data_IF_000523703441
#
_entry.id   IF_000523703441
#
_cell.length_a   1.000
_cell.length_b   1.000
_cell.length_c   1.000
_cell.angle_alpha   90.00
_cell.angle_beta   90.00
_cell.angle_gamma   90.00
#
_symmetry.space_group_name_H-M   'P 1'
#
loop_
_entity.id
_entity.type
_entity.pdbx_description
1 polymer ?
#
# COMPACT_ATOMS: atom_id res chain seq x y z
N UNK A 1 18.99 6.55 -10.79
CA UNK A 1 18.54 7.21 -9.31
C UNK A 1 17.38 8.15 -9.57
N UNK A 2 16.34 7.64 -9.05
CA UNK A 2 14.98 8.30 -8.80
C UNK A 2 14.54 9.24 -7.87
N UNK A 3 15.03 10.48 -7.85
CA UNK A 3 14.32 11.60 -6.96
C UNK A 3 12.87 12.03 -7.10
N UNK A 4 12.16 10.87 -5.75
CA UNK A 4 11.03 10.96 -5.50
C UNK A 4 11.33 12.08 -4.48
N UNK A 5 11.26 13.52 -4.97
CA UNK A 5 11.03 14.77 -3.70
C UNK A 5 9.67 14.49 -3.65
N UNK A 6 9.03 14.60 -2.27
CA UNK A 6 7.85 14.63 -2.11
C UNK A 6 7.37 16.01 -1.77
N UNK A 7 7.73 16.90 -2.42
CA UNK A 7 7.05 18.35 -2.60
C UNK A 7 5.64 18.33 -1.96
N UNK A 8 5.18 18.42 -0.74
CA UNK A 8 3.75 18.46 -0.68
C UNK A 8 3.67 19.88 -1.15
N UNK A 9 2.44 19.82 -2.35
CA UNK A 9 1.94 21.03 -2.53
C UNK A 9 1.07 21.56 -1.01
N UNK A 10 1.33 23.12 -0.75
CA UNK A 10 0.34 23.64 0.20
C UNK A 10 -0.84 24.03 -0.92
N UNK A 11 -1.77 22.37 -0.87
CA UNK A 11 -2.66 22.51 -1.91
C UNK A 11 -3.88 23.63 -1.19
N UNK A 12 -4.17 24.57 -2.68
CA UNK A 12 -5.34 25.65 -2.24
C UNK A 12 -6.57 24.52 -1.99
N UNK A 13 -6.80 25.31 -0.92
CA UNK A 13 -8.21 24.82 -0.17
C UNK A 13 -9.63 24.63 -1.37
N UNK A 14 -10.38 23.54 -1.93
CA UNK A 14 -10.93 23.39 -2.58
C UNK A 14 -12.43 23.57 -1.96
N UNK A 15 -13.17 24.72 -2.80
CA UNK A 15 -14.56 25.02 -2.52
C UNK A 15 -15.24 24.23 -2.93
N UNK A 16 -16.14 23.82 -2.54
CA UNK A 16 -17.55 23.31 -3.04
C UNK A 16 -18.59 24.71 -2.10
N UNK A 17 -19.42 25.09 -3.03
CA UNK A 17 -20.56 26.06 -2.48
C UNK A 17 -20.20 27.18 -1.66
N UNK A 18 -18.71 27.50 -1.79
CA UNK A 18 -18.36 28.11 -0.57
C UNK A 18 -18.04 27.63 0.53
N UNK A 19 -18.25 26.14 0.57
CA UNK A 19 -17.36 25.58 1.76
C UNK A 19 -16.15 25.07 1.71
N UNK A 20 -15.48 24.85 2.78
CA UNK A 20 -14.13 24.55 2.36
C UNK A 20 -13.90 22.93 2.96
N UNK A 21 -13.73 22.42 1.47
CA UNK A 21 -13.88 20.52 1.83
C UNK A 21 -12.76 20.88 2.89
N UNK A 22 -13.20 20.13 4.10
CA UNK A 22 -12.55 19.55 4.93
C UNK A 22 -11.53 18.55 4.25
N UNK A 23 -10.18 18.37 4.31
CA UNK A 23 -9.29 17.60 4.30
C UNK A 23 -9.35 16.75 5.23
N UNK A 24 -9.69 15.04 4.67
CA UNK A 24 -9.67 13.88 5.51
C UNK A 24 -8.31 13.14 5.63
N UNK A 25 -7.95 12.66 6.95
CA UNK A 25 -6.93 12.50 7.33
C UNK A 25 -6.89 11.05 6.75
N UNK A 26 -7.97 10.18 6.77
CA UNK A 26 -7.61 8.84 5.78
C UNK A 26 -9.21 8.75 5.12
N UNK A 27 -9.05 8.06 4.04
CA UNK A 27 -10.55 8.05 3.21
C UNK A 27 -10.13 6.65 2.52
N UNK A 28 -11.56 5.48 2.59
CA UNK A 28 -11.50 4.30 2.11
C UNK A 28 -11.53 4.35 0.61
N UNK A 29 -10.51 3.99 -0.55
CA UNK A 29 -10.59 3.44 -1.63
C UNK A 29 -10.52 2.00 -2.08
N UNK A 30 -11.63 1.58 -2.79
CA UNK A 30 -11.24 0.38 -3.63
C UNK A 30 -11.11 -1.33 -1.68
N UNK A 31 -11.44 -0.41 -0.95
CA UNK A 31 -11.53 -1.62 0.34
C UNK A 31 -10.24 -1.06 1.03
N UNK A 32 -9.35 -0.66 0.82
CA UNK A 32 -8.02 0.08 1.59
C UNK A 32 -8.00 1.41 2.07
N UNK A 33 -7.63 1.36 2.95
CA UNK A 33 -7.70 2.37 4.32
C UNK A 33 -6.62 3.38 3.48
N UNK A 34 -6.75 4.46 2.88
CA UNK A 34 -5.79 5.39 2.56
C UNK A 34 -5.34 6.74 3.71
N UNK A 35 -4.43 6.94 3.98
CA UNK A 35 -4.22 7.66 4.79
C UNK A 35 -3.36 9.17 4.06
N UNK A 36 -3.92 10.42 4.40
CA UNK A 36 -3.32 11.31 4.04
C UNK A 36 -2.11 11.59 3.64
N UNK A 37 -0.63 10.96 4.63
CA UNK A 37 0.43 11.23 4.56
C UNK A 37 0.76 9.83 3.50
N UNK A 38 0.32 9.48 2.99
CA UNK A 38 0.22 8.24 1.90
C UNK A 38 1.15 7.42 2.89
N UNK A 39 1.15 7.02 3.70
CA UNK A 39 2.02 5.57 4.49
C UNK A 39 1.53 4.86 4.29
N UNK A 40 1.76 3.92 3.27
CA UNK A 40 1.41 2.58 2.98
C UNK A 40 2.33 1.92 3.18
N UNK A 41 3.59 2.36 3.86
CA UNK A 41 4.50 1.78 3.99
C UNK A 41 4.57 0.09 4.78
N UNK A 42 3.88 0.10 5.76
CA UNK A 42 3.85 -0.63 7.04
C UNK A 42 2.20 -1.84 6.67
N UNK A 43 1.46 -1.54 5.89
CA UNK A 43 0.30 -2.39 5.54
C UNK A 43 1.30 -2.90 4.16
N UNK A 44 1.46 -2.29 3.33
CA UNK A 44 1.87 -3.02 2.11
C UNK A 44 3.28 -3.78 2.33
N UNK A 45 4.34 -3.45 3.16
CA UNK A 45 5.02 -3.96 3.51
C UNK A 45 4.60 -5.36 4.30
N UNK A 46 3.82 -5.54 4.97
CA UNK A 46 3.21 -6.65 5.44
C UNK A 46 2.31 -7.29 4.51
N UNK A 47 1.56 -6.84 3.45
CA UNK A 47 1.24 -7.67 2.62
C UNK A 47 2.38 -8.32 1.70
N UNK A 48 3.67 -7.66 1.48
CA UNK A 48 4.73 -7.80 0.64
C UNK A 48 5.48 -9.27 1.58
N UNK A 49 5.63 -8.87 2.83
CA UNK A 49 6.21 -10.08 3.74
C UNK A 49 5.58 -11.37 3.67
N UNK A 50 4.24 -11.19 3.44
CA UNK A 50 3.22 -12.46 3.49
C UNK A 50 3.33 -13.09 1.95
N UNK A 51 3.18 -12.11 1.26
CA UNK A 51 3.46 -12.93 -0.31
C UNK A 51 4.94 -13.30 -0.40
N UNK A 52 5.70 -13.05 0.23
CA UNK A 52 7.40 -13.22 0.29
C UNK A 52 7.37 -14.75 0.94
N UNK A 53 6.57 -14.97 1.84
CA UNK A 53 6.57 -15.98 2.84
C UNK A 53 6.07 -17.13 1.89
N UNK A 54 4.58 -16.83 1.28
CA UNK A 54 4.00 -17.62 0.65
C UNK A 54 5.20 -18.75 -0.91
N UNK A 55 5.50 -17.38 -1.31
CA UNK A 55 6.91 -17.74 -2.43
C UNK A 55 8.02 -18.63 -2.03
N UNK A 56 8.71 -18.18 -0.86
CA UNK A 56 9.69 -18.81 -0.02
C UNK A 56 9.54 -20.22 0.04
N UNK A 57 8.14 -20.72 0.02
CA UNK A 57 7.91 -22.10 0.78
C UNK A 57 7.47 -23.12 -0.27
N UNK A 58 6.97 -22.24 -1.55
CA UNK A 58 6.50 -22.52 -2.87
C UNK A 58 7.84 -23.11 -3.60
N UNK A 59 9.22 -21.95 -3.50
CA UNK A 59 10.04 -22.72 -3.79
C UNK A 59 11.03 -23.70 -3.41
N UNK A 60 11.29 -23.63 -1.73
CA UNK A 60 11.23 -24.66 -1.08
C UNK A 60 10.79 -25.92 -1.46
N UNK A 61 9.45 -26.17 -1.77
CA UNK A 61 9.01 -27.36 -1.92
C UNK A 61 9.06 -28.03 -3.48
N UNK A 62 9.92 -26.99 -4.65
CA UNK A 62 9.91 -27.09 -5.63
C UNK A 62 11.23 -27.76 -5.66
N UNK A 63 12.17 -27.27 -5.05
CA UNK A 63 13.89 -27.99 -4.39
C UNK A 63 13.94 -29.24 -4.40
N UNK A 64 12.90 -29.35 -3.86
CA UNK A 64 13.21 -30.91 -2.98
C UNK A 64 12.44 -31.88 -3.94
N UNK A 65 11.57 -32.10 -4.68
CA UNK A 65 10.76 -32.57 -5.47
C UNK A 65 10.11 -33.79 -4.70
N UNK A 66 9.37 -32.54 -4.03
CA UNK A 66 8.01 -33.89 -3.36
C UNK A 66 7.26 -34.05 -4.28
N UNK A 67 6.56 -35.42 -4.55
CA UNK A 67 5.50 -35.57 -5.23
C UNK A 67 4.09 -34.58 -4.76
N UNK A 68 2.81 -34.43 -5.65
CA UNK A 68 2.16 -33.36 -5.63
C UNK A 68 1.11 -34.27 -3.61
N UNK A 69 1.14 -33.36 -3.05
CA UNK A 69 -0.39 -33.30 -1.89
C UNK A 69 -1.34 -34.01 -2.42
N UNK A 70 -1.50 -35.54 -1.65
CA UNK A 70 -2.80 -36.04 -1.76
C UNK A 70 -3.43 -35.65 -0.90
#
# INVERSE_FOLDING_TARGET
KFPYAKNQPSHTPLTINNSEVQVANSTWLLGVQITNTLSWSEYTGSLVKRAQQRVHFLKRMRRVNLPPPI
#
